data_IF_849443033742
#
_entry.id   IF_849443033742
#
_cell.length_a   1.000
_cell.length_b   1.000
_cell.length_c   1.000
_cell.angle_alpha   90.00
_cell.angle_beta   90.00
_cell.angle_gamma   90.00
#
_symmetry.space_group_name_H-M   'P 1'
#
loop_
_entity.id
_entity.type
_entity.pdbx_description
1 polymer ?
#
# COMPACT_ATOMS: atom_id res chain seq x y z
N UNK A 1 7.70 10.48 8.04
CA UNK A 1 7.45 10.35 6.45
C UNK A 1 6.23 10.04 6.18
N UNK A 2 5.69 9.04 6.37
CA UNK A 2 4.09 8.89 6.17
C UNK A 2 3.06 9.10 7.15
N UNK A 3 3.46 8.95 8.86
CA UNK A 3 2.69 9.43 9.47
C UNK A 3 2.31 11.01 9.53
N UNK A 4 3.51 11.94 8.81
CA UNK A 4 2.94 13.42 8.77
C UNK A 4 2.15 13.43 7.76
N UNK A 5 1.88 12.05 6.58
CA UNK A 5 0.45 12.27 5.40
C UNK A 5 -0.54 12.28 6.41
N UNK A 6 -0.80 11.64 7.41
CA UNK A 6 -1.85 11.62 8.31
C UNK A 6 -2.68 9.69 7.99
N UNK A 7 -1.47 9.23 8.09
CA UNK A 7 -1.82 8.28 8.33
C UNK A 7 -1.32 7.27 8.78
N UNK A 8 -2.28 6.19 9.67
CA UNK A 8 -1.85 5.34 10.81
C UNK A 8 -0.91 4.67 10.57
N UNK A 9 0.26 4.30 11.60
CA UNK A 9 1.20 3.22 12.05
C UNK A 9 0.24 1.74 12.40
N UNK A 10 0.54 0.99 12.09
CA UNK A 10 0.13 -0.66 12.72
C UNK A 10 1.15 -1.06 12.63
N UNK A 11 1.74 -1.18 13.97
CA UNK A 11 3.06 -1.93 13.76
C UNK A 11 2.80 -3.57 14.19
N UNK A 12 1.86 -3.87 14.79
CA UNK A 12 1.43 -5.55 14.67
C UNK A 12 0.72 -5.39 13.24
N UNK A 13 1.40 -6.52 12.14
CA UNK A 13 0.64 -7.32 11.21
C UNK A 13 0.01 -8.92 11.47
N UNK A 14 -0.88 -9.07 10.89
CA UNK A 14 -1.44 -10.61 11.67
C UNK A 14 -1.84 -10.90 9.98
N UNK A 15 -1.47 -12.44 9.47
CA UNK A 15 -1.84 -13.03 8.50
C UNK A 15 -2.59 -14.14 8.91
N UNK A 16 -3.79 -14.84 7.74
CA UNK A 16 -3.99 -16.23 8.15
C UNK A 16 -5.41 -16.72 7.62
N UNK A 17 -6.29 -17.57 7.65
CA UNK A 17 -7.49 -17.45 7.40
C UNK A 17 -8.09 -18.38 8.00
N UNK A 18 -9.61 -17.87 8.22
CA UNK A 18 -10.45 -18.49 9.36
C UNK A 18 -9.79 -17.80 10.87
N UNK A 19 -10.29 -19.12 11.49
CA UNK A 19 -9.59 -19.06 12.86
C UNK A 19 -8.06 -19.13 13.05
N UNK A 20 -7.58 -19.69 12.11
CA UNK A 20 -5.91 -19.48 12.05
C UNK A 20 -5.02 -18.13 11.87
N UNK A 21 -4.11 -17.35 12.51
CA UNK A 21 -3.78 -16.26 12.56
C UNK A 21 -2.49 -16.42 13.18
N UNK A 22 -1.75 -15.61 11.95
CA UNK A 22 0.20 -15.66 12.75
C UNK A 22 0.36 -13.98 12.74
N UNK A 23 1.20 -13.93 13.79
CA UNK A 23 2.09 -12.34 13.42
C UNK A 23 2.94 -12.61 12.53
N UNK A 24 2.99 -11.58 11.44
CA UNK A 24 3.89 -11.11 10.01
C UNK A 24 5.24 -10.29 11.16
N UNK A 25 6.54 -11.25 11.27
CA UNK A 25 7.65 -10.88 11.66
C UNK A 25 8.29 -9.17 10.35
N UNK A 26 8.80 -8.45 10.78
CA UNK A 26 8.73 -7.09 10.40
C UNK A 26 8.59 -6.73 9.35
N UNK A 27 7.11 -6.93 9.81
CA UNK A 27 5.90 -6.08 9.13
C UNK A 27 5.19 -5.01 9.71
N UNK A 28 5.08 -4.26 9.15
CA UNK A 28 4.04 -2.91 9.69
C UNK A 28 3.20 -2.66 8.22
N UNK A 29 1.88 -1.96 9.00
CA UNK A 29 0.97 -1.14 8.24
C UNK A 29 1.05 0.35 8.55
N UNK A 30 0.49 0.91 7.30
CA UNK A 30 0.03 2.97 7.57
C UNK A 30 -1.52 2.19 6.60
N UNK A 31 -2.42 2.87 7.64
CA UNK A 31 -4.14 2.67 7.44
C UNK A 31 -3.89 3.90 7.15
N UNK A 32 -5.39 4.14 5.98
CA UNK A 32 -6.23 5.68 5.91
C UNK A 32 -7.11 5.42 5.67
N UNK A 33 -8.59 5.35 5.79
CA UNK A 33 -9.82 5.10 6.44
C UNK A 33 -10.27 3.76 5.18
N UNK A 34 -9.55 2.66 5.90
CA UNK A 34 -9.76 1.48 5.60
C UNK A 34 -9.03 0.99 4.62
N UNK A 35 -8.19 1.58 3.50
CA UNK A 35 -6.95 1.42 3.42
C UNK A 35 -5.52 1.01 3.68
N UNK A 36 -5.31 0.45 3.25
CA UNK A 36 -3.84 -0.46 3.99
C UNK A 36 -2.80 -0.79 3.07
N UNK A 37 -1.30 0.29 3.94
CA UNK A 37 -0.63 -0.25 3.02
C UNK A 37 0.61 -1.18 3.71
N UNK A 38 1.17 -2.23 3.51
CA UNK A 38 2.12 -2.92 4.20
C UNK A 38 3.23 -3.15 3.63
N UNK A 39 3.86 -3.11 4.65
CA UNK A 39 5.83 -2.97 4.23
C UNK A 39 6.11 -4.15 5.29
N UNK A 40 6.84 -4.89 4.53
CA UNK A 40 7.41 -6.22 5.47
C UNK A 40 9.07 -5.55 5.00
N UNK A 41 10.13 -5.48 5.96
CA UNK A 41 11.34 -5.97 6.05
C UNK A 41 12.41 -6.85 5.68
N UNK A 42 13.52 -6.83 5.47
CA UNK A 42 14.93 -7.71 5.52
C UNK A 42 15.83 -7.45 5.53
N UNK A 43 16.30 -7.59 6.63
CA UNK A 43 17.77 -7.03 6.52
C UNK A 43 18.43 -5.55 6.26
N UNK A 44 17.27 -5.06 6.96
CA UNK A 44 16.86 -3.31 6.43
C UNK A 44 16.61 -2.73 5.22
N UNK A 45 16.03 -3.67 4.14
CA UNK A 45 15.38 -3.35 3.47
C UNK A 45 14.29 -3.68 3.14
N UNK A 46 13.28 -3.02 1.83
CA UNK A 46 11.58 -3.76 1.81
C UNK A 46 12.00 -4.64 1.05
N UNK A 47 11.38 -5.60 1.99
CA UNK A 47 11.13 -7.17 1.11
C UNK A 47 10.30 -7.05 0.67
N UNK A 48 9.12 -6.45 0.20
CA UNK A 48 7.78 -6.76 -0.09
C UNK A 48 6.97 -5.64 0.36
N UNK A 49 6.61 -4.88 -0.23
CA UNK A 49 5.22 -3.91 -0.53
C UNK A 49 3.77 -4.31 -0.75
N UNK A 50 2.66 -4.17 -0.60
CA UNK A 50 1.61 -4.46 -1.08
C UNK A 50 0.39 -2.89 -0.48
N UNK A 51 -0.56 -3.65 -1.10
CA UNK A 51 -1.80 -2.41 -0.56
C UNK A 51 -2.88 -3.78 -0.91
N UNK A 52 -4.29 -2.79 0.45
CA UNK A 52 -5.48 -3.75 0.37
C UNK A 52 -6.79 -2.63 0.57
N UNK A 53 -7.84 -3.36 0.49
CA UNK A 53 -8.86 -2.18 1.41
C UNK A 53 -9.16 -1.19 0.49
N UNK A 54 -8.34 -0.63 -0.16
CA UNK A 54 -8.50 0.70 -1.08
C UNK A 54 -9.90 0.61 -2.72
N UNK A 55 -9.94 -0.77 -3.21
CA UNK A 55 -11.24 -1.25 -4.01
C UNK A 55 -12.26 -0.49 -3.69
N UNK A 56 -12.24 -0.89 -2.22
CA UNK A 56 -14.13 -0.62 -1.47
C UNK A 56 -14.01 0.69 -1.47
N UNK A 57 -13.84 1.88 -1.61
CA UNK A 57 -13.32 2.64 -1.40
C UNK A 57 -14.20 3.74 -2.55
N UNK A 58 -15.49 3.96 -2.56
CA UNK A 58 -16.42 5.17 -3.87
C UNK A 58 -16.22 6.23 -3.79
N UNK A 59 -15.00 6.92 -2.13
CA UNK A 59 -14.76 8.44 -1.83
C UNK A 59 -13.49 8.46 -2.82
N UNK A 60 -13.44 9.81 -3.62
CA UNK A 60 -12.27 10.30 -4.14
C UNK A 60 -11.41 10.70 -3.35
N UNK A 61 -11.62 11.26 -1.77
CA UNK A 61 -10.78 11.92 -0.69
C UNK A 61 -9.35 10.11 -0.62
N UNK A 62 -10.09 9.37 -0.41
CA UNK A 62 -8.97 8.27 -0.40
C UNK A 62 -8.31 7.79 -1.22
N UNK A 63 -8.76 7.95 -2.70
CA UNK A 63 -8.17 8.03 -3.74
C UNK A 63 -6.73 9.29 -3.95
N UNK A 64 -7.30 10.12 -3.63
CA UNK A 64 -6.36 11.23 -3.88
C UNK A 64 -5.43 11.01 -3.10
N UNK A 65 -5.86 10.72 -1.48
CA UNK A 65 -4.81 10.55 -0.27
C UNK A 65 -3.98 9.51 -0.94
N UNK A 66 -4.32 7.91 -1.31
CA UNK A 66 -3.60 6.72 -1.55
C UNK A 66 -2.75 7.20 -2.90
N UNK A 67 -2.78 8.16 -3.52
CA UNK A 67 -2.43 8.67 -4.85
C UNK A 67 -0.57 9.39 -4.38
N UNK A 68 -1.18 9.86 -3.05
CA UNK A 68 0.21 11.04 -2.85
C UNK A 68 0.96 10.19 -1.59
N UNK A 69 0.34 8.94 -1.00
CA UNK A 69 0.84 8.24 -0.42
C UNK A 69 2.23 7.19 -0.99
N UNK A 70 1.65 6.76 -2.27
CA UNK A 70 2.10 6.02 -3.46
C UNK A 70 3.11 6.45 -4.40
N UNK A 71 2.77 7.89 -4.40
CA UNK A 71 3.89 8.98 -5.43
C UNK A 71 5.05 8.99 -4.84
N UNK A 72 4.62 9.36 -3.32
CA UNK A 72 6.05 9.88 -2.44
C UNK A 72 6.94 8.33 -2.35
N UNK A 73 6.05 7.68 -1.79
CA UNK A 73 6.94 6.18 -1.84
C UNK A 73 7.83 5.59 -2.70
N UNK A 74 7.27 5.99 -3.93
CA UNK A 74 8.06 5.45 -5.16
C UNK A 74 9.23 6.42 -5.52
N UNK A 75 9.35 7.55 -5.26
CA UNK A 75 10.35 8.54 -5.26
C UNK A 75 11.29 8.62 -4.19
N UNK A 76 10.68 7.98 -2.73
CA UNK A 76 11.53 7.90 -1.92
C UNK A 76 12.64 6.95 -1.60
N UNK A 77 11.88 5.67 -2.59
CA UNK A 77 12.37 3.96 -2.56
C UNK A 77 12.35 3.27 -3.65
N UNK A 78 12.10 4.56 -4.59
CA UNK A 78 12.10 3.84 -5.89
C UNK A 78 11.38 1.97 -5.97
N UNK A 79 10.08 2.23 -6.04
CA UNK A 79 9.31 1.04 -5.87
C UNK A 79 8.65 0.89 -6.82
N UNK A 80 8.00 -0.43 -7.70
CA UNK A 80 7.08 -0.74 -8.67
C UNK A 80 5.95 -1.60 -7.79
N UNK A 81 4.65 -1.41 -7.41
CA UNK A 81 3.78 -2.22 -7.35
C UNK A 81 3.59 -2.88 -8.60
N UNK A 82 3.20 -4.58 -8.29
CA UNK A 82 2.49 -5.37 -8.65
C UNK A 82 1.59 -6.30 -7.73
N UNK A 83 0.62 -5.63 -8.58
CA UNK A 83 -0.79 -6.29 -8.61
C UNK A 83 -1.28 -7.45 -8.95
N UNK A 84 -1.28 -8.89 -7.97
CA UNK A 84 -1.20 -9.83 -8.64
C UNK A 84 -3.16 -10.40 -8.81
N UNK A 85 -4.02 -9.40 -8.43
CA UNK A 85 -5.51 -9.74 -8.61
C UNK A 85 -5.40 -9.35 -10.01
N UNK A 86 -4.93 -7.81 -10.42
CA UNK A 86 -5.20 -7.41 -11.63
C UNK A 86 -3.83 -8.04 -12.84
N UNK A 87 -3.05 -8.40 -12.25
CA UNK A 87 -1.83 -9.15 -13.29
C UNK A 87 -1.19 -7.58 -14.04
N UNK A 88 -1.14 -6.86 -13.24
CA UNK A 88 -0.56 -5.21 -14.21
C UNK A 88 0.72 -4.82 -13.31
N UNK A 89 1.85 -3.99 -13.36
CA UNK A 89 2.59 -3.39 -13.29
C UNK A 89 2.54 -2.17 -13.09
N UNK A 90 2.85 -1.32 -11.78
CA UNK A 90 2.85 0.19 -11.77
C UNK A 90 3.75 0.45 -11.50
N UNK A 91 4.37 1.57 -12.01
CA UNK A 91 5.53 2.67 -11.98
C UNK A 91 5.17 3.53 -10.89
N UNK A 92 5.36 3.54 -9.34
CA UNK A 92 4.93 4.32 -8.38
C UNK A 92 5.66 5.59 -8.31
N UNK A 93 6.69 6.02 -9.58
CA UNK A 93 6.82 7.44 -9.67
C UNK A 93 6.14 8.20 -10.69
N UNK A 94 5.29 7.17 -11.58
CA UNK A 94 4.68 8.15 -12.73
C UNK A 94 2.79 8.00 -12.25
N UNK A 95 2.01 8.92 -11.73
CA UNK A 95 1.22 9.54 -11.18
C UNK A 95 0.00 9.63 -11.83
N UNK A 96 0.30 9.26 -13.02
CA UNK A 96 -0.86 8.77 -14.42
C UNK A 96 -0.88 7.29 -14.04
N UNK A 97 -0.17 6.77 -13.92
CA UNK A 97 -0.09 5.27 -13.55
C UNK A 97 -0.87 4.75 -12.60
N UNK A 98 -0.50 5.70 -11.34
CA UNK A 98 -1.15 5.43 -9.70
C UNK A 98 -2.50 5.44 -9.77
N UNK A 99 -2.73 6.53 -10.42
CA UNK A 99 -4.07 6.89 -10.97
C UNK A 99 -5.29 6.13 -11.24
N UNK A 100 -4.39 5.44 -13.10
CA UNK A 100 -5.46 4.35 -13.41
C UNK A 100 -5.31 2.74 -12.61
N UNK A 101 -4.43 2.80 -11.71
CA UNK A 101 -4.38 1.69 -11.04
C UNK A 101 -5.34 1.65 -10.02
N UNK A 102 -5.80 3.05 -9.58
CA UNK A 102 -6.67 3.05 -8.40
C UNK A 102 -8.05 3.90 -8.33
N UNK A 103 -8.33 3.89 -9.95
CA UNK A 103 -9.56 3.71 -10.87
C UNK A 103 -10.31 2.94 -11.42
N UNK A 104 -8.99 1.54 -11.56
CA UNK A 104 -9.43 0.11 -12.35
C UNK A 104 -9.29 0.30 -14.18
N UNK A 105 -8.61 1.64 -14.35
CA UNK A 105 -9.10 2.26 -16.05
C UNK A 105 -7.70 0.89 -16.90
N UNK A 106 -7.93 0.15 -16.99
CA UNK A 106 -6.90 -0.68 -17.90
C UNK A 106 -7.56 -1.29 -19.04
#
# INVERSE_FOLDING_TARGET
MLIDLGLKKISEVYEGYGSTKWKCKNTFAYTFDGAEIFISLKEGYIKDFWINGFRFHEDDKTKVKLKDVLLKLGNELDLILNDWNLTITVDLKIESEILKYLNEEF
#
